data_IF_347617513930
#
_entry.id   IF_347617513930
#
_cell.length_a   1.000
_cell.length_b   1.000
_cell.length_c   1.000
_cell.angle_alpha   90.00
_cell.angle_beta   90.00
_cell.angle_gamma   90.00
#
_symmetry.space_group_name_H-M   'P 1'
#
loop_
_entity.id
_entity.type
_entity.pdbx_description
1 polymer ?
#
# COMPACT_ATOMS: atom_id res chain seq x y z
N UNK A 1 31.30 4.44 -45.33
CA UNK A 1 31.63 5.79 -44.70
C UNK A 1 31.32 6.19 -43.87
N UNK A 2 31.66 6.03 -42.43
CA UNK A 2 31.46 5.85 -41.03
C UNK A 2 31.35 7.67 -40.84
N UNK A 3 29.99 8.10 -39.76
CA UNK A 3 30.37 9.08 -39.01
C UNK A 3 29.20 8.64 -37.52
N UNK A 4 30.20 8.73 -36.40
CA UNK A 4 29.30 8.87 -35.38
C UNK A 4 28.29 10.23 -34.76
N UNK A 5 27.75 9.69 -34.09
CA UNK A 5 26.74 11.16 -33.02
C UNK A 5 27.54 11.55 -32.48
N UNK A 6 27.12 13.53 -32.89
CA UNK A 6 27.51 14.72 -31.48
C UNK A 6 26.62 14.54 -30.34
N UNK A 7 26.90 13.92 -28.93
CA UNK A 7 26.40 14.74 -27.72
C UNK A 7 26.70 15.49 -27.91
N UNK A 8 26.10 16.58 -27.30
CA UNK A 8 25.81 17.76 -26.30
C UNK A 8 24.59 17.95 -25.32
N UNK A 9 25.98 17.87 -24.13
CA UNK A 9 25.23 18.29 -22.79
C UNK A 9 24.80 19.22 -22.55
N UNK A 10 23.73 20.01 -22.15
CA UNK A 10 23.45 21.04 -21.38
C UNK A 10 22.98 21.13 -19.73
N UNK A 11 22.94 22.19 -18.97
CA UNK A 11 23.20 21.43 -17.26
C UNK A 11 22.23 22.49 -17.41
N UNK A 12 21.38 21.97 -16.21
CA UNK A 12 20.28 22.67 -15.57
C UNK A 12 21.08 23.97 -14.93
N UNK A 13 20.36 25.41 -15.50
CA UNK A 13 20.96 26.26 -14.29
C UNK A 13 19.40 26.30 -13.34
N UNK A 14 20.04 26.54 -11.90
CA UNK A 14 19.33 26.51 -10.35
C UNK A 14 19.39 27.81 -10.08
N UNK A 15 17.85 27.69 -9.66
CA UNK A 15 17.24 28.72 -9.02
C UNK A 15 17.22 28.78 -7.89
N UNK A 16 18.07 29.05 -6.37
CA UNK A 16 17.46 29.35 -5.36
C UNK A 16 16.32 30.09 -4.85
N UNK A 17 15.18 30.48 -4.48
CA UNK A 17 14.55 31.78 -3.49
C UNK A 17 15.12 31.36 -1.95
N UNK A 18 15.61 32.19 -1.78
CA UNK A 18 15.86 32.30 -0.26
C UNK A 18 14.71 33.24 -0.05
N UNK A 19 13.67 33.07 1.00
CA UNK A 19 13.00 33.73 1.72
C UNK A 19 13.29 33.81 3.49
N UNK A 20 13.82 35.15 3.56
CA UNK A 20 14.05 35.71 4.94
C UNK A 20 12.94 36.60 5.75
N UNK A 21 12.74 36.01 6.70
CA UNK A 21 12.13 37.16 7.85
C UNK A 21 10.99 37.18 8.05
N UNK A 22 10.20 36.81 8.91
CA UNK A 22 10.09 37.34 10.14
C UNK A 22 9.30 37.15 11.14
N UNK A 23 10.20 36.81 12.31
CA UNK A 23 10.19 36.66 13.91
C UNK A 23 9.03 37.88 14.66
N UNK A 24 7.62 37.43 14.79
CA UNK A 24 7.19 37.98 15.76
C UNK A 24 7.31 37.34 16.86
N UNK A 25 7.88 37.70 18.26
CA UNK A 25 7.17 37.21 19.53
C UNK A 25 6.72 37.74 19.88
N UNK A 26 5.01 37.18 20.44
CA UNK A 26 4.23 37.46 21.19
C UNK A 26 4.45 36.32 22.53
N UNK A 27 5.05 37.21 23.73
CA UNK A 27 4.61 35.98 25.19
C UNK A 27 3.38 36.50 26.03
N UNK A 28 3.19 35.61 26.87
CA UNK A 28 1.88 35.53 27.55
C UNK A 28 0.77 35.25 27.50
N UNK A 29 -0.01 33.99 27.73
CA UNK A 29 0.03 33.92 29.91
C UNK A 29 -0.07 32.43 30.03
N UNK A 30 0.08 32.03 30.62
CA UNK A 30 -0.44 30.81 31.66
C UNK A 30 -1.27 30.87 32.38
N UNK A 31 -2.27 29.73 32.27
CA UNK A 31 -3.11 29.91 33.43
C UNK A 31 -2.86 28.57 33.90
N UNK A 32 -2.13 27.98 35.41
CA UNK A 32 -2.11 26.88 36.11
C UNK A 32 -3.35 26.23 36.62
N UNK A 33 -3.98 25.50 36.07
CA UNK A 33 -4.90 24.42 36.50
C UNK A 33 -3.94 23.26 36.20
N UNK A 34 -3.40 22.82 37.81
CA UNK A 34 -3.36 21.43 37.72
C UNK A 34 -4.76 20.52 37.99
N UNK A 35 -5.17 20.02 36.89
CA UNK A 35 -6.47 19.10 37.53
C UNK A 35 -5.64 17.58 36.93
N UNK A 36 -5.08 16.81 37.69
CA UNK A 36 -4.26 15.34 37.56
C UNK A 36 -5.56 15.11 36.36
N UNK A 37 -5.26 14.80 35.23
CA UNK A 37 -5.11 14.19 33.49
C UNK A 37 -4.01 12.79 33.62
N UNK A 38 -4.14 11.36 34.17
CA UNK A 38 -2.79 10.52 34.07
C UNK A 38 -3.10 10.45 31.95
N UNK A 39 -1.41 10.67 32.65
CA UNK A 39 -0.78 10.02 30.67
C UNK A 39 -0.87 9.13 30.80
N UNK A 40 -2.03 8.42 30.46
CA UNK A 40 -2.60 7.09 29.93
C UNK A 40 -2.14 7.18 28.24
N UNK A 41 -1.13 7.61 27.85
CA UNK A 41 -0.92 7.19 26.29
C UNK A 41 -0.42 5.94 26.54
N UNK A 42 -1.47 4.92 26.55
CA UNK A 42 -1.23 3.52 25.66
C UNK A 42 -2.12 3.72 24.44
N UNK A 43 -2.14 4.55 23.91
CA UNK A 43 -2.21 4.79 22.47
C UNK A 43 -1.32 4.09 21.93
N UNK A 44 -1.33 2.92 21.91
CA UNK A 44 -0.65 2.25 20.34
C UNK A 44 -1.65 2.54 19.54
N UNK A 45 -1.59 3.42 18.74
CA UNK A 45 -2.30 3.96 17.39
C UNK A 45 -2.86 2.79 16.77
N UNK A 46 -4.68 2.74 16.62
CA UNK A 46 -5.35 1.60 15.60
C UNK A 46 -4.99 2.21 14.44
N UNK A 47 -4.15 3.32 14.09
CA UNK A 47 -3.95 3.79 13.08
C UNK A 47 -3.24 3.09 11.67
N UNK A 48 -1.91 1.84 12.14
CA UNK A 48 -0.93 1.37 12.61
C UNK A 48 -1.63 -0.17 11.34
N UNK A 49 -2.45 -0.50 11.92
CA UNK A 49 -3.55 -2.07 11.92
C UNK A 49 -4.66 -1.46 10.82
N UNK A 50 -5.09 -0.41 10.60
CA UNK A 50 -6.04 0.17 9.67
C UNK A 50 -4.57 0.58 7.96
N UNK A 51 -4.00 0.61 8.48
CA UNK A 51 -3.41 1.25 7.43
C UNK A 51 -2.72 0.26 6.33
N UNK A 52 -2.30 -0.99 7.34
CA UNK A 52 -2.20 -2.66 6.47
C UNK A 52 -2.86 -2.88 6.10
N UNK A 53 -4.25 -3.01 7.26
CA UNK A 53 -5.36 -3.96 6.68
C UNK A 53 -6.02 -3.13 5.03
N UNK A 54 -5.56 -1.78 5.06
CA UNK A 54 -6.33 -1.04 4.17
C UNK A 54 -5.30 -1.45 2.17
N UNK A 55 -3.85 -1.43 3.06
CA UNK A 55 -2.81 -1.57 1.86
C UNK A 55 -3.16 -3.14 1.32
N UNK A 56 -3.88 -4.17 1.91
CA UNK A 56 -3.83 -5.82 1.90
C UNK A 56 -4.72 -5.04 1.03
N UNK A 57 -5.77 -5.00 1.22
CA UNK A 57 -7.21 -4.85 0.56
C UNK A 57 -7.10 -3.76 -1.15
N UNK A 58 -6.03 -3.05 -0.86
CA UNK A 58 -6.04 -2.35 -2.20
C UNK A 58 -5.27 -3.26 -2.93
N UNK A 59 -4.24 -4.59 -2.53
CA UNK A 59 -3.69 -5.23 -3.27
C UNK A 59 -3.87 -6.42 -3.83
N UNK A 60 -5.13 -7.21 -3.01
CA UNK A 60 -5.99 -7.53 -3.45
C UNK A 60 -7.22 -6.78 -4.70
N UNK A 61 -7.19 -5.94 -4.78
CA UNK A 61 -8.20 -5.50 -5.68
C UNK A 61 -7.40 -5.04 -6.81
N UNK A 62 -6.19 -4.73 -6.88
CA UNK A 62 -5.20 -4.65 -8.24
C UNK A 62 -5.16 -6.14 -8.89
N UNK A 63 -4.85 -7.06 -8.02
CA UNK A 63 -4.46 -8.03 -8.47
C UNK A 63 -5.56 -9.08 -9.39
N UNK A 64 -7.24 -8.58 -8.58
CA UNK A 64 -8.27 -9.21 -9.31
C UNK A 64 -9.11 -7.65 -10.78
N UNK A 65 -8.50 -6.72 -10.75
CA UNK A 65 -8.28 -6.06 -11.66
C UNK A 65 -7.96 -6.63 -13.11
N UNK A 66 -6.56 -7.00 -12.54
CA UNK A 66 -6.00 -7.51 -13.61
C UNK A 66 -6.13 -8.95 -14.04
N UNK A 67 -6.50 -9.52 -13.31
CA UNK A 67 -7.40 -11.37 -13.51
C UNK A 67 -8.20 -11.09 -14.47
N UNK A 68 -9.34 -10.16 -14.38
CA UNK A 68 -10.10 -9.62 -14.53
C UNK A 68 -9.76 -9.17 -16.54
N UNK A 69 -8.90 -8.92 -16.78
CA UNK A 69 -8.42 -8.32 -18.31
C UNK A 69 -7.72 -8.66 -18.79
N UNK A 70 -7.08 -10.71 -17.81
CA UNK A 70 -6.42 -11.83 -18.88
C UNK A 70 -7.79 -12.23 -18.97
N UNK A 71 -8.74 -12.25 -17.98
CA UNK A 71 -10.07 -13.25 -18.57
C UNK A 71 -10.45 -12.96 -20.00
N UNK A 72 -11.03 -11.30 -20.59
CA UNK A 72 -11.87 -10.66 -21.08
C UNK A 72 -10.06 -10.93 -22.22
N UNK A 73 -9.42 -11.09 -22.08
CA UNK A 73 -8.45 -11.07 -23.33
C UNK A 73 -8.30 -12.70 -23.60
N UNK A 74 -8.76 -13.65 -22.72
CA UNK A 74 -8.79 -15.18 -22.94
C UNK A 74 -9.87 -15.23 -23.53
N UNK A 75 -11.30 -14.71 -23.47
CA UNK A 75 -12.44 -14.69 -24.41
C UNK A 75 -12.54 -14.16 -25.67
N UNK A 76 -11.84 -12.62 -25.98
CA UNK A 76 -11.50 -12.40 -26.86
C UNK A 76 -10.61 -13.35 -27.78
N UNK A 77 -9.84 -13.88 -27.39
CA UNK A 77 -8.70 -15.58 -28.07
C UNK A 77 -9.78 -16.62 -28.31
N UNK A 78 -10.85 -16.92 -27.63
CA UNK A 78 -11.72 -18.16 -27.72
C UNK A 78 -12.47 -17.73 -29.04
N UNK A 79 -13.09 -16.15 -29.21
CA UNK A 79 -14.05 -15.93 -29.95
C UNK A 79 -12.67 -15.88 -31.33
N UNK A 80 -11.42 -15.73 -31.39
CA UNK A 80 -10.68 -16.26 -31.96
C UNK A 80 -10.63 -17.33 -32.66
N UNK A 81 -10.87 -18.30 -32.08
CA UNK A 81 -10.72 -19.80 -32.21
C UNK A 81 -9.21 -20.43 -32.04
N UNK A 82 -8.50 -19.34 -30.76
CA UNK A 82 -7.29 -19.71 -30.33
C UNK A 82 -7.53 -20.04 -28.87
N UNK A 83 -7.88 -21.29 -28.91
CA UNK A 83 -8.18 -21.76 -27.39
C UNK A 83 -7.11 -22.18 -26.46
N UNK A 84 -5.92 -23.15 -27.11
CA UNK A 84 -4.78 -22.85 -26.37
C UNK A 84 -4.07 -21.87 -25.73
N UNK A 85 -4.21 -20.75 -26.48
CA UNK A 85 -3.42 -19.66 -26.02
C UNK A 85 -4.65 -18.71 -25.00
N UNK A 86 -5.81 -18.74 -24.94
CA UNK A 86 -6.97 -18.55 -23.86
C UNK A 86 -6.64 -18.89 -22.50
N UNK A 87 -6.34 -20.33 -22.49
CA UNK A 87 -6.45 -21.30 -21.55
C UNK A 87 -4.78 -20.42 -20.71
N UNK A 88 -4.34 -20.66 -21.32
CA UNK A 88 -2.54 -19.82 -20.82
C UNK A 88 -3.54 -18.14 -20.36
N UNK A 89 -4.20 -17.75 -20.85
CA UNK A 89 -4.78 -16.72 -19.90
C UNK A 89 -5.25 -16.61 -19.04
N UNK A 90 -6.15 -17.83 -18.81
CA UNK A 90 -6.91 -17.82 -17.61
C UNK A 90 -6.47 -18.63 -16.76
N UNK A 91 -5.33 -19.80 -16.63
CA UNK A 91 -4.46 -19.87 -15.76
C UNK A 91 -3.99 -18.80 -14.88
N UNK A 92 -3.22 -18.12 -15.86
CA UNK A 92 -2.76 -16.44 -15.22
C UNK A 92 -3.56 -15.71 -14.64
N UNK A 93 -4.90 -15.33 -14.82
CA UNK A 93 -6.12 -14.99 -14.30
C UNK A 93 -6.30 -15.50 -12.85
N UNK A 94 -6.42 -17.15 -12.92
CA UNK A 94 -6.54 -17.91 -11.95
C UNK A 94 -5.25 -17.76 -10.87
N UNK A 95 -4.56 -17.90 -11.24
CA UNK A 95 -3.33 -17.69 -10.48
C UNK A 95 -2.76 -15.99 -9.29
N UNK A 96 -3.63 -15.23 -10.17
CA UNK A 96 -3.70 -13.59 -9.86
C UNK A 96 -5.01 -13.61 -8.83
N UNK A 97 -5.69 -14.32 -9.54
CA UNK A 97 -7.32 -14.35 -7.58
C UNK A 97 -6.45 -15.35 -6.53
N UNK A 98 -5.65 -16.17 -6.72
CA UNK A 98 -5.24 -16.99 -5.49
C UNK A 98 -4.42 -15.99 -4.66
N UNK A 99 -3.43 -15.16 -5.55
CA UNK A 99 -2.72 -14.30 -4.28
C UNK A 99 -3.60 -13.18 -3.92
N UNK A 100 -4.58 -12.77 -4.54
CA UNK A 100 -5.69 -11.58 -4.09
C UNK A 100 -6.65 -12.04 -2.65
N UNK A 101 -6.64 -13.74 -3.30
CA UNK A 101 -7.65 -14.43 -1.54
C UNK A 101 -6.18 -14.23 -0.78
N UNK A 102 -5.26 -14.65 -0.66
CA UNK A 102 -3.87 -13.97 0.14
C UNK A 102 -3.96 -13.36 0.51
N UNK A 103 -4.24 -12.29 0.08
CA UNK A 103 -3.82 -10.91 0.62
C UNK A 103 -5.70 -9.99 1.28
N UNK A 104 -6.71 -10.94 0.99
CA UNK A 104 -7.77 -10.32 1.47
C UNK A 104 -8.14 -11.46 3.09
N UNK A 105 -7.37 -12.51 3.42
CA UNK A 105 -6.74 -13.27 4.20
C UNK A 105 -6.31 -12.98 5.21
N UNK A 106 -5.27 -12.21 4.68
CA UNK A 106 -4.19 -11.95 5.62
C UNK A 106 -5.06 -10.14 6.45
N UNK A 107 -5.62 -9.89 4.91
CA UNK A 107 -6.72 -7.96 5.73
C UNK A 107 -7.48 -8.83 6.85
N UNK A 108 -7.81 -9.74 6.95
CA UNK A 108 -8.72 -10.61 7.80
C UNK A 108 -8.27 -10.61 9.19
N UNK A 109 -6.80 -11.14 9.06
CA UNK A 109 -6.33 -11.46 10.19
C UNK A 109 -6.16 -10.34 11.23
N UNK A 110 -5.06 -9.20 10.23
CA UNK A 110 -5.42 -7.81 10.94
C UNK A 110 -6.07 -7.33 11.26
N UNK A 111 -7.42 -7.84 11.13
CA UNK A 111 -8.59 -6.98 11.90
C UNK A 111 -9.11 -7.40 12.97
N UNK A 112 -8.31 -9.11 13.22
CA UNK A 112 -8.85 -10.04 14.29
C UNK A 112 -7.45 -8.99 15.84
N UNK A 113 -8.33 -9.19 16.97
CA UNK A 113 -7.64 -9.18 17.73
C UNK A 113 -5.94 -10.00 18.65
N UNK A 114 -4.71 -9.86 18.04
CA UNK A 114 -4.09 -10.78 18.25
C UNK A 114 -3.61 -11.46 19.57
N UNK A 115 -4.51 -11.45 20.48
CA UNK A 115 -5.26 -12.10 21.98
C UNK A 115 -5.70 -13.37 21.69
N UNK A 116 -6.28 -13.77 20.45
CA UNK A 116 -6.78 -15.27 20.21
C UNK A 116 -6.01 -16.26 20.45
N UNK A 117 -5.35 -16.38 19.97
CA UNK A 117 -4.05 -17.62 20.58
C UNK A 117 -3.16 -17.13 21.76
N UNK A 118 -3.88 -17.67 22.69
CA UNK A 118 -3.39 -18.00 24.37
C UNK A 118 -3.16 -19.48 24.33
N UNK A 119 -2.22 -20.36 23.80
CA UNK A 119 -2.36 -21.36 24.07
C UNK A 119 -2.40 -21.81 25.38
N UNK A 120 -3.26 -22.50 25.94
CA UNK A 120 -3.58 -22.99 27.20
C UNK A 120 -2.13 -24.00 28.08
N UNK A 121 -1.76 -23.60 29.23
CA UNK A 121 -0.61 -23.81 29.86
C UNK A 121 -0.61 -25.28 29.83
N UNK A 122 0.06 -25.74 29.30
CA UNK A 122 0.46 -27.68 29.71
C UNK A 122 0.15 -27.55 31.16
N UNK A 123 -0.21 -27.79 32.23
CA UNK A 123 -0.23 -28.58 33.26
C UNK A 123 0.47 -29.78 33.48
N UNK A 124 1.80 -29.87 33.85
CA UNK A 124 3.03 -30.72 33.84
C UNK A 124 1.92 -31.40 35.99
#
# INVERSE_FOLDING_TARGET
MSARPVVRRSTPVGLLLVVAGVTLAVAQERPTHELSHPPTRDQASPSGERTETREFLDNARRLYDRAYKLRENAEALREGNRYEEAEAFDERALNLEDQARQYEHRAEESRLPATSYRPAPIEE
#
